data_IF_343197208128
#
_entry.id   IF_343197208128
#
_cell.length_a   1.000
_cell.length_b   1.000
_cell.length_c   1.000
_cell.angle_alpha   90.00
_cell.angle_beta   90.00
_cell.angle_gamma   90.00
#
_symmetry.space_group_name_H-M   'P 1'
#
loop_
_entity.id
_entity.type
_entity.pdbx_description
1 polymer ?
#
# COMPACT_ATOMS: atom_id res chain seq x y z
N UNK A 1 17.84 -9.09 18.45
CA UNK A 1 17.03 -9.63 17.16
C UNK A 1 15.31 -9.35 17.57
N UNK A 2 14.91 -8.42 16.19
CA UNK A 2 13.69 -7.69 16.46
C UNK A 2 12.98 -8.64 15.91
N UNK A 3 11.58 -9.10 16.99
CA UNK A 3 10.57 -10.18 16.88
C UNK A 3 10.11 -10.00 15.72
N UNK A 4 9.77 -10.51 14.43
CA UNK A 4 8.78 -10.14 13.04
C UNK A 4 7.43 -11.30 13.47
N UNK A 5 6.36 -10.83 13.66
CA UNK A 5 5.38 -11.06 14.02
C UNK A 5 5.22 -11.53 12.38
N UNK A 6 4.15 -12.27 12.02
CA UNK A 6 3.82 -12.72 10.36
C UNK A 6 2.24 -13.61 10.61
N UNK A 7 1.63 -12.71 10.11
CA UNK A 7 -0.04 -13.09 9.96
C UNK A 7 -0.55 -12.87 8.53
N UNK A 8 -1.30 -14.13 8.11
CA UNK A 8 -1.71 -14.30 7.06
C UNK A 8 -3.64 -14.46 7.18
N UNK A 9 -4.29 -13.77 6.42
CA UNK A 9 -6.03 -13.85 6.38
C UNK A 9 -6.38 -13.93 5.10
N UNK A 10 -7.41 -14.63 5.07
CA UNK A 10 -7.93 -14.58 3.96
C UNK A 10 -9.61 -14.48 3.99
N UNK A 11 -10.17 -14.22 3.35
CA UNK A 11 -11.48 -13.73 2.63
C UNK A 11 -11.70 -14.46 1.47
N UNK A 12 -12.48 -15.73 1.10
CA UNK A 12 -12.91 -16.31 0.52
C UNK A 12 -14.02 -17.24 0.68
N UNK A 13 -15.13 -17.74 -0.64
CA UNK A 13 -16.23 -19.00 -0.12
C UNK A 13 -17.14 -18.48 0.36
N UNK A 14 -17.62 -16.87 0.93
CA UNK A 14 -18.60 -16.09 1.23
C UNK A 14 -19.21 -15.40 0.37
N UNK A 15 -20.79 -15.46 0.89
CA UNK A 15 -21.54 -14.73 0.09
C UNK A 15 -21.12 -13.51 0.11
N UNK A 16 -21.80 -12.15 -0.87
CA UNK A 16 -21.34 -10.99 -1.00
C UNK A 16 -21.22 -10.00 0.07
N UNK A 17 -22.56 -10.07 0.68
CA UNK A 17 -22.83 -9.41 1.96
C UNK A 17 -21.60 -9.45 2.95
N UNK A 18 -21.59 -11.18 3.02
CA UNK A 18 -20.69 -11.31 4.21
C UNK A 18 -18.92 -10.66 3.51
N UNK A 19 -18.85 -11.12 2.73
CA UNK A 19 -17.68 -10.48 1.99
C UNK A 19 -16.94 -9.24 2.15
N UNK A 20 -18.42 -8.39 1.70
CA UNK A 20 -18.01 -6.56 2.09
C UNK A 20 -17.76 -6.84 3.76
N UNK A 21 -18.44 -6.98 4.30
CA UNK A 21 -17.89 -7.15 5.88
C UNK A 21 -16.33 -7.47 6.02
N UNK A 22 -16.62 -9.12 5.75
CA UNK A 22 -15.39 -9.53 6.18
C UNK A 22 -14.16 -8.76 5.70
N UNK A 23 -14.04 -8.48 4.38
CA UNK A 23 -13.48 -7.64 3.74
C UNK A 23 -12.76 -6.35 4.39
N UNK A 24 -14.08 -5.39 5.00
CA UNK A 24 -13.69 -4.19 5.69
C UNK A 24 -12.99 -4.54 7.18
N UNK A 25 -13.34 -5.53 8.01
CA UNK A 25 -13.06 -6.13 8.99
C UNK A 25 -11.59 -6.32 8.42
N UNK A 26 -10.97 -7.25 7.64
CA UNK A 26 -9.56 -7.54 7.56
C UNK A 26 -8.79 -6.77 6.96
N UNK A 27 -9.32 -5.84 6.50
CA UNK A 27 -8.66 -4.59 6.02
C UNK A 27 -8.36 -3.32 7.18
N UNK A 28 -9.40 -2.92 7.96
CA UNK A 28 -8.97 -2.30 8.78
C UNK A 28 -8.38 -2.36 10.16
N UNK A 29 -8.06 -4.54 10.48
CA UNK A 29 -7.31 -5.01 11.12
C UNK A 29 -5.52 -4.93 10.94
N UNK A 30 -5.29 -5.38 9.72
CA UNK A 30 -4.29 -5.38 9.12
C UNK A 30 -3.58 -3.85 8.32
N UNK A 31 -4.45 -3.11 8.13
CA UNK A 31 -3.61 -1.66 7.17
C UNK A 31 -4.21 -0.56 8.32
N UNK A 32 -4.72 0.36 8.45
CA UNK A 32 -6.05 1.21 8.68
C UNK A 32 -7.55 1.00 8.80
N UNK A 33 -8.43 1.36 9.38
CA UNK A 33 -9.49 1.76 8.94
C UNK A 33 -9.92 2.19 7.57
N UNK A 34 -11.08 1.13 7.11
CA UNK A 34 -11.42 1.62 5.95
C UNK A 34 -13.26 1.27 5.65
N UNK A 35 -13.73 1.90 4.91
CA UNK A 35 -15.29 1.38 4.63
C UNK A 35 -15.05 0.61 3.22
N UNK A 36 -15.86 -0.03 3.25
CA UNK A 36 -16.13 -0.50 2.05
C UNK A 36 -16.83 -0.23 1.19
N UNK A 37 -17.02 0.23 0.01
CA UNK A 37 -18.16 0.55 -0.53
C UNK A 37 -18.96 -0.71 -1.47
N UNK A 38 -17.66 -0.79 -2.57
CA UNK A 38 -18.65 -1.66 -3.42
C UNK A 38 -17.77 -2.93 -3.84
N UNK A 39 -17.47 -4.44 -3.91
CA UNK A 39 -17.24 -5.38 -4.43
C UNK A 39 -17.67 -5.54 -5.65
N UNK A 40 -16.66 -6.45 -6.83
CA UNK A 40 -17.24 -6.68 -8.44
C UNK A 40 -18.18 -7.32 -7.93
N UNK A 41 -19.32 -6.89 -8.74
CA UNK A 41 -20.17 -7.62 -9.06
C UNK A 41 -20.62 -8.79 -9.96
N UNK A 42 -19.83 -8.95 -10.72
CA UNK A 42 -19.81 -10.27 -11.34
C UNK A 42 -18.45 -10.90 -11.85
N UNK A 43 -18.23 -10.86 -10.58
CA UNK A 43 -16.63 -11.90 -9.96
C UNK A 43 -17.77 -13.21 -9.58
N UNK A 44 -17.44 -14.56 -9.14
CA UNK A 44 -18.13 -15.34 -8.75
C UNK A 44 -17.88 -15.80 -6.98
N UNK A 45 -17.24 -14.73 -6.64
CA UNK A 45 -17.19 -14.80 -5.46
C UNK A 45 -15.93 -13.36 -5.07
N UNK A 46 -15.95 -13.22 -4.19
CA UNK A 46 -14.75 -11.74 -3.79
C UNK A 46 -13.57 -12.46 -2.88
N UNK A 47 -12.36 -12.37 -3.51
CA UNK A 47 -11.47 -13.24 -2.97
C UNK A 47 -10.35 -12.22 -2.50
N UNK A 48 -9.68 -11.89 -1.26
CA UNK A 48 -8.75 -11.34 -0.59
C UNK A 48 -7.48 -12.10 0.54
N UNK A 49 -6.20 -11.92 0.38
CA UNK A 49 -5.30 -12.23 1.00
C UNK A 49 -4.30 -11.43 1.44
N UNK A 50 -4.34 -11.55 2.85
CA UNK A 50 -3.73 -10.29 3.46
C UNK A 50 -2.43 -11.03 4.58
N UNK A 51 -0.77 -10.51 4.32
CA UNK A 51 0.48 -10.98 4.91
C UNK A 51 0.68 -9.93 5.55
N UNK A 52 0.46 -9.48 6.86
CA UNK A 52 0.45 -8.55 8.09
C UNK A 52 2.14 -8.86 8.85
N UNK A 53 3.40 -8.21 8.52
CA UNK A 53 4.82 -8.50 9.25
C UNK A 53 5.12 -7.09 9.68
N UNK A 54 4.90 -6.93 11.07
CA UNK A 54 5.71 -6.31 11.67
C UNK A 54 6.86 -6.00 12.13
N UNK A 55 7.83 -4.96 11.84
CA UNK A 55 9.15 -4.41 11.87
C UNK A 55 9.26 -3.65 13.00
N UNK A 56 9.61 -3.75 14.10
CA UNK A 56 9.46 -2.85 15.21
C UNK A 56 8.02 -2.01 15.12
N UNK A 57 8.88 -0.70 14.84
CA UNK A 57 7.26 0.08 14.81
C UNK A 57 7.00 0.52 13.44
N UNK A 58 7.16 0.06 12.33
CA UNK A 58 6.81 -0.30 11.12
C UNK A 58 5.75 -1.66 10.71
N UNK A 59 5.14 -1.51 10.03
CA UNK A 59 3.95 -2.52 9.87
C UNK A 59 4.24 -2.78 8.29
N UNK A 60 4.43 -4.15 7.79
CA UNK A 60 4.84 -4.07 5.91
C UNK A 60 3.29 -5.01 5.86
N UNK A 61 2.81 -4.57 4.90
CA UNK A 61 1.18 -5.63 4.66
C UNK A 61 1.72 -5.85 3.20
N UNK A 62 1.87 -7.12 2.76
CA UNK A 62 0.91 -7.68 1.58
C UNK A 62 0.20 -7.85 0.90
N UNK A 63 -0.80 -7.13 0.28
CA UNK A 63 -2.41 -7.65 0.12
C UNK A 63 -2.54 -8.26 -1.38
N UNK A 64 -2.95 -8.86 -1.50
CA UNK A 64 -3.94 -9.81 -3.23
C UNK A 64 -5.24 -9.63 -2.60
N UNK A 65 -6.37 -9.06 -3.57
CA UNK A 65 -7.69 -8.81 -3.75
C UNK A 65 -8.11 -8.55 -5.07
N UNK A 66 -10.03 -9.12 -5.10
CA UNK A 66 -10.48 -9.05 -6.23
C UNK A 66 -10.57 -7.46 -6.43
N UNK A 67 -11.03 -6.99 -7.77
CA UNK A 67 -11.75 -5.45 -7.90
C UNK A 67 -12.63 -4.79 -6.85
N UNK A 68 -12.07 -4.38 -6.23
CA UNK A 68 -13.26 -3.76 -5.04
C UNK A 68 -13.08 -2.37 -5.05
N UNK A 69 -13.88 -1.51 -4.31
CA UNK A 69 -13.90 -0.04 -3.56
C UNK A 69 -13.60 0.42 -2.41
N UNK A 70 -13.22 1.63 -1.92
CA UNK A 70 -13.08 2.09 -0.41
C UNK A 70 -13.16 3.13 -0.33
N UNK A 71 -13.48 4.08 0.96
CA UNK A 71 -12.89 5.23 1.26
C UNK A 71 -12.70 5.26 2.91
N UNK A 72 -11.97 5.94 3.18
CA UNK A 72 -11.64 6.65 4.38
C UNK A 72 -12.29 7.79 4.39
N UNK A 73 -12.99 7.88 5.40
CA UNK A 73 -13.74 9.25 5.91
C UNK A 73 -13.52 9.05 7.29
N UNK A 74 -13.89 10.90 7.66
CA UNK A 74 -13.93 11.40 9.20
C UNK A 74 -14.28 10.37 10.40
N UNK A 75 -15.25 9.32 10.15
CA UNK A 75 -15.30 8.17 11.21
C UNK A 75 -14.13 7.20 11.13
N UNK A 76 -13.81 7.20 10.12
CA UNK A 76 -12.21 6.03 9.86
C UNK A 76 -10.79 6.64 10.61
N UNK A 77 -10.53 7.99 10.36
CA UNK A 77 -9.67 8.62 10.64
C UNK A 77 -9.60 8.78 12.25
N UNK A 78 -10.87 8.86 12.98
CA UNK A 78 -10.54 9.16 14.14
C UNK A 78 -11.13 7.75 15.12
N UNK A 79 -11.29 6.17 14.23
CA UNK A 79 -11.19 5.03 14.74
C UNK A 79 -9.57 4.65 14.57
N UNK A 80 -8.78 5.45 13.85
CA UNK A 80 -7.32 4.91 13.65
C UNK A 80 -6.60 5.39 15.17
N UNK A 81 -5.81 4.82 15.77
CA UNK A 81 -5.08 4.63 16.79
C UNK A 81 -3.60 5.28 16.26
N UNK A 82 -3.48 7.03 16.76
CA UNK A 82 -2.27 7.75 16.06
C UNK A 82 -2.16 7.98 14.51
N UNK A 83 -1.28 8.36 14.26
CA UNK A 83 -1.04 9.03 12.53
C UNK A 83 0.18 8.07 11.88
N UNK A 84 -0.26 7.88 10.61
CA UNK A 84 0.57 7.20 10.05
C UNK A 84 0.78 7.91 8.43
N UNK A 85 2.15 7.87 7.54
CA UNK A 85 2.24 7.75 6.16
C UNK A 85 2.08 5.96 6.14
N UNK A 86 2.04 6.04 4.65
CA UNK A 86 1.21 4.61 4.11
C UNK A 86 2.20 4.89 2.70
N UNK A 87 3.40 4.21 2.86
CA UNK A 87 3.52 4.05 1.52
C UNK A 87 3.16 2.76 0.29
N UNK A 88 2.39 2.96 -0.16
CA UNK A 88 2.13 1.83 -1.16
C UNK A 88 2.66 1.58 -2.41
N UNK A 89 2.79 0.53 -2.89
CA UNK A 89 3.36 0.15 -4.28
C UNK A 89 2.87 -0.81 -4.95
N UNK A 90 2.14 -1.02 -5.72
CA UNK A 90 1.51 -1.39 -7.04
C UNK A 90 2.42 -2.38 -7.32
N UNK A 91 2.46 -4.16 -7.08
CA UNK A 91 3.38 -4.81 -8.17
C UNK A 91 2.47 -5.67 -8.92
N UNK A 92 0.94 -5.68 -8.64
CA UNK A 92 0.48 -6.21 -10.20
C UNK A 92 -0.64 -5.79 -9.89
N UNK A 93 -1.63 -5.50 -11.31
CA UNK A 93 -2.91 -5.23 -11.50
C UNK A 93 -3.07 -3.64 -11.73
N UNK A 94 -4.35 -3.28 -11.27
CA UNK A 94 -3.93 -1.53 -11.56
C UNK A 94 -5.42 -1.30 -10.50
N UNK A 95 -5.01 -0.31 -9.92
CA UNK A 95 -5.69 0.58 -8.82
C UNK A 95 -5.55 2.23 -8.99
N UNK A 96 -6.43 3.16 -8.86
CA UNK A 96 -6.85 4.29 -8.26
C UNK A 96 -7.08 4.57 -6.88
N UNK A 97 -6.22 5.71 -6.25
CA UNK A 97 -6.18 6.29 -4.90
C UNK A 97 -6.44 7.68 -5.17
N UNK A 98 -7.25 8.06 -4.24
CA UNK A 98 -7.31 9.86 -3.97
C UNK A 98 -7.42 10.63 -2.89
N UNK A 99 -6.75 11.13 -2.69
CA UNK A 99 -6.57 11.83 -1.50
C UNK A 99 -6.01 13.71 -1.38
N UNK A 100 -6.89 14.14 -1.26
CA UNK A 100 -6.38 15.40 -1.17
C UNK A 100 -7.12 16.48 -2.38
N UNK A 101 -7.77 15.66 -3.06
CA UNK A 101 -8.61 16.15 -4.20
C UNK A 101 -7.69 15.62 -5.80
N UNK A 102 -6.81 15.44 -5.43
CA UNK A 102 -5.54 14.15 -6.26
C UNK A 102 -5.69 12.93 -6.67
N UNK A 103 -6.26 12.52 -7.56
CA UNK A 103 -6.19 11.13 -7.49
C UNK A 103 -4.74 11.01 -8.38
N UNK A 104 -4.43 9.35 -8.10
CA UNK A 104 -3.46 8.56 -8.55
C UNK A 104 -3.41 7.23 -9.49
N UNK A 105 -3.67 7.09 -10.47
CA UNK A 105 -3.68 5.69 -11.09
C UNK A 105 -2.41 5.08 -10.96
N UNK A 106 -2.55 3.87 -10.18
CA UNK A 106 -1.47 3.31 -10.26
C UNK A 106 -1.35 1.98 -10.69
N UNK A 107 -0.24 1.66 -11.43
CA UNK A 107 0.12 0.20 -12.19
C UNK A 107 1.30 -0.28 -11.51
N UNK A 108 1.78 -1.67 -11.80
CA UNK A 108 3.08 -2.42 -11.87
C UNK A 108 4.42 -1.52 -11.44
N UNK A 109 5.31 -1.05 -10.50
CA UNK A 109 6.21 -0.28 -10.16
C UNK A 109 5.73 1.03 -9.41
N UNK A 110 4.60 1.24 -9.74
CA UNK A 110 4.03 2.45 -9.11
C UNK A 110 4.01 3.04 -7.64
N UNK A 111 4.57 3.35 -6.92
CA UNK A 111 4.44 4.13 -5.51
C UNK A 111 3.49 5.37 -5.09
N UNK A 112 2.92 5.47 -4.53
CA UNK A 112 2.04 6.43 -4.08
C UNK A 112 2.26 6.72 -2.23
N UNK A 113 2.85 7.56 -2.12
CA UNK A 113 2.59 7.83 -0.25
C UNK A 113 1.19 8.46 0.00
N UNK A 114 0.56 8.22 0.79
CA UNK A 114 -0.71 9.11 1.43
C UNK A 114 -0.53 8.94 2.97
N UNK A 115 -1.31 9.75 3.46
CA UNK A 115 -1.33 10.45 4.89
C UNK A 115 -2.86 9.73 5.90
N UNK A 116 -2.59 9.41 6.78
CA UNK A 116 -3.96 8.36 7.43
C UNK A 116 -4.78 9.62 8.15
N UNK A 117 -4.03 10.78 8.12
CA UNK A 117 -4.92 11.77 8.51
C UNK A 117 -6.09 12.78 7.69
N UNK A 118 -5.88 12.34 6.58
CA UNK A 118 -6.48 12.79 5.17
C UNK A 118 -7.29 11.79 4.65
N UNK A 119 -8.90 12.56 4.58
CA UNK A 119 -9.81 11.15 3.75
C UNK A 119 -9.18 10.41 2.64
N UNK A 120 -9.60 9.36 2.44
CA UNK A 120 -9.05 8.91 1.22
C UNK A 120 -9.86 8.14 0.63
N UNK A 121 -9.82 7.39 -1.03
CA UNK A 121 -10.24 6.83 -1.12
C UNK A 121 -9.78 5.79 -2.71
N UNK A 122 -9.72 4.72 -2.86
CA UNK A 122 -9.37 3.80 -3.72
C UNK A 122 -10.26 3.39 -4.34
N UNK A 123 -10.19 2.64 -5.36
CA UNK A 123 -10.60 1.79 -6.47
C UNK A 123 -9.56 0.78 -7.23
N UNK A 124 -9.97 -0.81 -7.04
CA UNK A 124 -9.21 -1.91 -7.72
C UNK A 124 -9.69 -2.22 -8.31
N UNK A 125 -9.38 -1.83 -9.87
CA UNK A 125 -9.47 -1.99 -11.54
C UNK A 125 -9.54 -3.22 -11.55
N UNK A 126 -8.41 -3.92 -11.07
CA UNK A 126 -8.23 -5.36 -12.37
C UNK A 126 -7.40 -6.28 -10.68
N UNK A 127 -7.46 -7.44 -10.29
CA UNK A 127 -6.78 -8.47 -9.68
C UNK A 127 -5.60 -7.66 -9.13
N UNK A 128 -5.64 -7.18 -7.74
CA UNK A 128 -4.33 -6.29 -7.71
C UNK A 128 -3.40 -7.11 -6.37
N UNK A 129 -2.23 -7.09 -6.79
CA UNK A 129 -1.41 -7.26 -5.74
C UNK A 129 -0.35 -5.95 -5.65
N UNK A 130 -0.52 -6.01 -3.98
CA UNK A 130 0.48 -4.35 -3.97
C UNK A 130 0.81 -4.69 -2.39
N UNK A 131 1.71 -3.96 -1.85
CA UNK A 131 2.69 -4.22 -0.71
C UNK A 131 2.57 -2.20 -0.22
N UNK A 132 2.17 -2.67 1.28
CA UNK A 132 2.09 -1.39 1.71
C UNK A 132 3.27 -1.39 2.73
N UNK A 133 4.01 0.00 3.24
CA UNK A 133 4.97 0.12 4.36
C UNK A 133 4.08 0.82 5.38
N UNK A 134 3.41 1.05 6.61
CA UNK A 134 3.21 2.04 7.28
C UNK A 134 3.59 2.04 8.02
N UNK A 135 4.20 3.49 8.58
CA UNK A 135 5.60 4.00 9.24
C UNK A 135 4.47 5.29 10.02
N UNK A 136 4.51 4.93 11.56
CA UNK A 136 4.07 6.47 12.25
C UNK A 136 4.99 7.43 12.02
N UNK A 137 4.00 8.34 12.23
CA UNK A 137 4.53 9.86 12.36
C UNK A 137 5.72 10.05 12.93
N UNK A 138 5.46 9.77 14.24
CA UNK A 138 6.39 10.18 15.15
C UNK A 138 7.97 9.29 14.68
N UNK A 139 7.83 8.34 14.47
CA UNK A 139 8.80 7.55 14.02
C UNK A 139 9.96 8.53 12.93
N UNK A 140 9.39 9.05 12.15
CA UNK A 140 9.33 9.76 11.31
C UNK A 140 10.14 11.06 11.41
N UNK A 141 9.38 12.19 12.80
CA UNK A 141 10.29 13.22 13.02
C UNK A 141 11.19 12.79 14.31
N UNK A 142 11.75 11.37 14.96
CA UNK A 142 13.08 11.57 15.19
C UNK A 142 14.06 11.25 14.69
N UNK A 143 14.13 10.75 12.77
CA UNK A 143 15.07 10.91 11.48
C UNK A 143 14.80 12.28 11.03
N UNK A 144 14.36 13.48 11.58
CA UNK A 144 14.44 14.35 11.10
C UNK A 144 14.14 14.67 10.00
N UNK A 145 12.81 13.72 9.49
CA UNK A 145 12.79 13.63 7.84
C UNK A 145 11.68 14.72 7.40
N UNK A 146 12.61 15.89 6.46
CA UNK A 146 11.82 16.71 5.82
C UNK A 146 10.64 15.99 5.02
N UNK A 147 10.67 14.69 4.56
CA UNK A 147 10.13 14.27 3.18
C UNK A 147 8.40 13.69 3.69
N UNK A 148 7.83 14.52 4.49
CA UNK A 148 6.40 14.73 4.24
C UNK A 148 5.52 15.58 3.52
N UNK A 149 6.22 15.83 2.51
CA UNK A 149 5.90 16.70 1.10
C UNK A 149 5.66 15.75 0.08
N UNK A 150 5.74 14.78 0.05
CA UNK A 150 5.19 13.94 -1.34
C UNK A 150 4.07 13.13 -1.03
N UNK A 151 2.93 13.48 -0.02
CA UNK A 151 1.73 13.10 0.07
C UNK A 151 0.85 13.45 -1.33
N UNK A 152 0.37 12.25 -2.00
CA UNK A 152 -0.82 12.14 -2.76
C UNK A 152 0.37 12.16 -4.39
N UNK A 153 1.80 12.07 -4.51
CA UNK A 153 2.70 12.25 -5.49
C UNK A 153 2.73 10.86 -5.71
N UNK A 154 3.02 10.55 -7.14
CA UNK A 154 3.16 8.76 -7.70
C UNK A 154 4.16 9.09 -7.56
N UNK A 155 4.97 8.28 -7.37
CA UNK A 155 7.25 8.24 -7.69
C UNK A 155 6.93 6.83 -8.87
N UNK A 156 7.26 6.78 -9.92
CA UNK A 156 7.82 5.89 -10.94
C UNK A 156 9.01 4.91 -10.80
N UNK A 157 8.62 3.70 -11.10
CA UNK A 157 9.36 2.81 -10.96
C UNK A 157 11.25 3.06 -11.27
N UNK A 158 11.26 4.06 -11.69
CA UNK A 158 13.11 4.75 -11.97
C UNK A 158 13.38 5.68 -10.96
N UNK A 159 12.08 5.61 -9.85
CA UNK A 159 13.15 6.45 -8.42
C UNK A 159 13.79 5.47 -7.62
N UNK A 160 15.14 5.64 -7.15
CA UNK A 160 15.76 4.70 -6.37
C UNK A 160 15.37 4.51 -4.99
N UNK A 161 14.46 5.34 -4.47
CA UNK A 161 13.36 4.57 -3.23
C UNK A 161 12.79 4.02 -3.53
N UNK A 162 11.85 3.92 -4.77
CA UNK A 162 11.17 2.50 -5.21
C UNK A 162 12.11 1.34 -5.58
N UNK A 163 13.18 0.94 -5.98
CA UNK A 163 13.92 0.28 -5.89
C UNK A 163 14.38 -0.88 -4.61
N UNK A 164 14.14 0.33 -3.86
CA UNK A 164 14.66 -0.46 -2.37
C UNK A 164 13.76 -0.93 -1.46
N UNK A 165 12.14 -0.97 -1.92
CA UNK A 165 11.43 -1.27 -1.47
C UNK A 165 10.71 -2.40 -2.79
N UNK A 166 10.98 -2.84 -3.95
CA UNK A 166 10.66 -3.30 -4.71
C UNK A 166 11.12 -5.29 -4.07
N UNK A 167 10.28 -6.16 -4.55
CA UNK A 167 11.16 -7.45 -4.01
C UNK A 167 11.97 -7.77 -5.07
N UNK A 168 13.29 -8.29 -5.13
CA UNK A 168 13.96 -8.19 -6.31
C UNK A 168 13.88 -9.27 -7.53
N UNK A 169 12.81 -8.20 -8.12
CA UNK A 169 12.89 -8.41 -9.86
C UNK A 169 13.76 -8.92 -10.15
N UNK A 170 14.83 -9.31 -10.89
CA UNK A 170 15.20 -9.62 -11.63
C UNK A 170 14.89 -8.99 -12.86
N UNK A 171 15.65 -7.30 -13.26
CA UNK A 171 15.14 -6.96 -14.62
C UNK A 171 16.21 -7.52 -15.43
N UNK A 172 15.97 -8.43 -16.26
CA UNK A 172 16.14 -9.13 -17.64
C UNK A 172 15.79 -8.14 -18.41
N UNK A 173 16.79 -6.93 -18.59
CA UNK A 173 16.72 -6.07 -19.59
C UNK A 173 17.78 -4.41 -19.33
N UNK A 174 18.85 -4.94 -20.43
CA UNK A 174 19.70 -3.41 -20.35
C UNK A 174 20.82 -3.58 -19.44
N UNK A 175 22.16 -3.85 -20.23
CA UNK A 175 23.42 -3.27 -19.71
C UNK A 175 23.50 -1.41 -19.89
N UNK A 176 23.51 -1.29 -18.72
CA UNK A 176 24.40 0.10 -18.80
C UNK A 176 25.10 -0.11 -18.03
N UNK A 177 26.31 0.66 -18.42
CA UNK A 177 27.86 0.71 -17.30
C UNK A 177 27.87 1.52 -16.61
N UNK A 178 28.90 1.18 -15.58
CA UNK A 178 28.95 2.53 -14.89
C UNK A 178 30.02 3.27 -14.70
N UNK A 179 30.05 4.61 -15.08
CA UNK A 179 31.24 4.94 -15.75
C UNK A 179 31.82 4.92 -14.35
N UNK A 180 33.67 4.15 -15.05
CA UNK A 180 34.45 4.18 -13.88
C UNK A 180 35.21 5.51 -13.63
N UNK A 181 34.96 5.96 -12.79
CA UNK A 181 35.79 7.11 -11.65
C UNK A 181 36.93 6.94 -12.24
N UNK A 182 37.37 7.49 -13.14
CA UNK A 182 39.06 7.64 -13.36
C UNK A 182 39.71 8.89 -12.04
N UNK A 183 40.14 8.19 -11.12
CA UNK A 183 41.18 9.30 -10.41
C UNK A 183 42.87 9.76 -10.42
N UNK A 184 43.14 11.21 -10.90
CA UNK A 184 44.00 11.52 -11.54
C UNK A 184 44.74 11.00 -10.25
N UNK A 185 45.97 10.37 -10.94
CA UNK A 185 47.67 10.27 -9.95
C UNK A 185 48.46 11.58 -9.76
#
# INVERSE_FOLDING_TARGET
MVAVTDEVRTVQGVGRAQAQDAWGRLLSSTHLPWSIAELDADAPGFRATVRRRHLADLVLVDCTCDPCSGTRRAHDIAATDGEYLVMLMTLSGREVVGQGGRQAQLRPGSVVVWDSTTPAEFVVQERLVKRSLVVPKAALAEVGSRGLLLTGTVLDSSAPAVTLTAPGHRSVTGREAFPTCDLPG
#
